data_IF_205653820785
#
_entry.id   IF_205653820785
#
_cell.length_a   1.000
_cell.length_b   1.000
_cell.length_c   1.000
_cell.angle_alpha   90.00
_cell.angle_beta   90.00
_cell.angle_gamma   90.00
#
_symmetry.space_group_name_H-M   'P 1'
#
loop_
_entity.id
_entity.type
_entity.pdbx_description
1 polymer ?
#
# COMPACT_ATOMS: atom_id res chain seq x y z
N UNK A 1 -46.02 8.32 -10.86
CA UNK A 1 -45.40 6.58 -10.44
C UNK A 1 -43.93 7.08 -9.52
N UNK A 2 -43.80 6.51 -8.95
CA UNK A 2 -42.78 6.57 -7.82
C UNK A 2 -41.50 7.30 -7.94
N UNK A 3 -40.87 6.72 -8.75
CA UNK A 3 -39.72 7.40 -9.66
C UNK A 3 -39.68 8.78 -9.44
N UNK A 4 -40.35 9.49 -10.32
CA UNK A 4 -40.32 10.79 -10.19
C UNK A 4 -40.55 12.00 -8.47
N UNK A 5 -40.66 10.70 -7.65
CA UNK A 5 -40.92 10.78 -6.43
C UNK A 5 -40.00 10.33 -5.71
N UNK A 6 -38.43 10.29 -6.45
CA UNK A 6 -37.22 9.80 -5.58
C UNK A 6 -36.81 8.49 -5.17
N UNK A 7 -38.11 7.43 -5.27
CA UNK A 7 -37.96 6.56 -4.87
C UNK A 7 -36.95 5.60 -6.06
N UNK A 8 -35.84 5.26 -5.88
CA UNK A 8 -34.17 4.67 -6.38
C UNK A 8 -34.41 3.12 -6.26
N UNK A 9 -35.42 2.22 -5.11
CA UNK A 9 -35.56 1.00 -4.58
C UNK A 9 -36.18 0.27 -5.82
N UNK A 10 -35.46 -0.74 -7.34
CA UNK A 10 -35.84 -1.51 -8.12
C UNK A 10 -36.67 -2.52 -7.71
N UNK A 11 -36.44 -3.39 -6.63
CA UNK A 11 -37.82 -4.18 -5.36
C UNK A 11 -38.22 -3.94 -5.56
N UNK A 12 -38.56 -2.29 -4.37
CA UNK A 12 -40.03 -2.08 -4.66
C UNK A 12 -40.73 -1.77 -5.53
N UNK A 13 -40.21 -1.24 -6.88
CA UNK A 13 -40.97 -0.83 -7.66
C UNK A 13 -41.40 -1.70 -8.55
N UNK A 14 -40.91 -3.28 -8.64
CA UNK A 14 -41.38 -4.22 -8.83
C UNK A 14 -42.50 -4.82 -8.33
N UNK A 15 -42.45 -4.86 -6.77
CA UNK A 15 -43.58 -5.48 -5.98
C UNK A 15 -44.79 -4.50 -6.33
N UNK A 16 -44.92 -3.16 -6.61
CA UNK A 16 -45.48 -1.92 -6.72
C UNK A 16 -46.31 -2.55 -8.26
N UNK A 17 -45.66 -2.85 -9.34
CA UNK A 17 -45.77 -2.99 -10.43
C UNK A 17 -46.51 -4.42 -10.75
N UNK A 18 -45.99 -5.34 -9.81
CA UNK A 18 -46.80 -6.09 -9.69
C UNK A 18 -47.84 -6.70 -9.19
N UNK A 19 -48.32 -6.12 -8.36
CA UNK A 19 -49.55 -5.97 -7.52
C UNK A 19 -50.33 -5.34 -8.42
N UNK A 20 -49.80 -4.19 -9.70
CA UNK A 20 -50.80 -3.48 -10.67
C UNK A 20 -50.97 -4.89 -11.88
N UNK A 21 -50.75 -5.71 -12.00
CA UNK A 21 -50.72 -7.04 -12.54
C UNK A 21 -49.62 -7.45 -13.52
N UNK A 22 -48.52 -7.25 -13.35
CA UNK A 22 -47.03 -7.17 -14.14
C UNK A 22 -46.85 -8.86 -14.13
N UNK A 23 -46.99 -9.59 -15.07
CA UNK A 23 -46.39 -10.96 -14.80
C UNK A 23 -44.73 -11.35 -15.15
N UNK A 24 -44.11 -9.89 -15.35
CA UNK A 24 -42.56 -9.97 -15.37
C UNK A 24 -41.55 -10.43 -14.55
N UNK A 25 -40.43 -10.41 -15.03
CA UNK A 25 -39.60 -10.37 -14.03
C UNK A 25 -38.97 -9.22 -13.33
N UNK A 26 -38.48 -9.37 -12.09
CA UNK A 26 -37.45 -8.35 -11.57
C UNK A 26 -36.37 -7.85 -11.98
N UNK A 27 -35.91 -8.80 -12.92
CA UNK A 27 -34.50 -8.46 -13.66
C UNK A 27 -34.98 -7.72 -14.83
N UNK A 28 -36.29 -7.70 -15.63
CA UNK A 28 -36.73 -7.06 -16.43
C UNK A 28 -36.66 -5.93 -16.36
N UNK A 29 -37.55 -5.36 -14.66
CA UNK A 29 -38.10 -4.22 -14.56
C UNK A 29 -36.35 -3.44 -13.68
N UNK A 30 -35.38 -4.37 -13.41
CA UNK A 30 -34.04 -3.64 -13.09
C UNK A 30 -33.34 -3.13 -14.53
N UNK A 31 -33.00 -3.77 -15.53
CA UNK A 31 -32.50 -3.57 -16.95
C UNK A 31 -33.14 -2.83 -17.25
N UNK A 32 -34.71 -2.49 -17.05
CA UNK A 32 -35.43 -0.87 -17.83
C UNK A 32 -35.01 0.49 -16.54
N UNK A 33 -35.00 0.16 -15.54
CA UNK A 33 -34.48 1.17 -14.59
C UNK A 33 -32.52 1.89 -14.60
N UNK A 34 -32.18 0.81 -15.44
CA UNK A 34 -30.63 0.85 -16.02
C UNK A 34 -30.11 2.31 -16.15
N UNK A 35 -30.87 2.43 -17.43
CA UNK A 35 -30.32 3.86 -18.29
C UNK A 35 -30.56 5.07 -17.23
N UNK A 36 -32.13 5.18 -16.48
CA UNK A 36 -32.68 6.18 -15.57
C UNK A 36 -31.58 6.50 -14.84
N UNK A 37 -30.94 4.67 -13.63
CA UNK A 37 -30.25 5.17 -13.12
C UNK A 37 -28.55 5.74 -13.58
N UNK A 38 -28.53 5.71 -14.71
CA UNK A 38 -26.95 6.10 -14.81
C UNK A 38 -27.25 7.83 -15.19
N UNK A 39 -28.63 7.93 -15.66
CA UNK A 39 -28.52 9.60 -16.33
C UNK A 39 -28.66 10.12 -14.29
N UNK A 40 -29.39 10.07 -13.49
CA UNK A 40 -30.08 10.26 -12.57
C UNK A 40 -28.43 10.39 -11.32
N UNK A 41 -27.90 9.75 -11.06
CA UNK A 41 -26.83 9.21 -10.60
C UNK A 41 -25.62 10.04 -11.01
N UNK A 42 -25.15 10.65 -11.01
CA UNK A 42 -23.30 10.86 -10.94
C UNK A 42 -22.32 10.04 -9.90
N UNK A 43 -22.25 8.82 -10.47
CA UNK A 43 -21.45 8.40 -9.44
C UNK A 43 -20.69 9.25 -8.83
N UNK A 44 -20.81 9.37 -7.63
CA UNK A 44 -19.94 10.35 -7.02
C UNK A 44 -18.10 9.84 -7.47
N UNK A 45 -17.82 10.87 -7.78
CA UNK A 45 -16.24 10.73 -8.63
C UNK A 45 -15.41 10.31 -7.28
N UNK A 46 -15.01 8.71 -7.31
CA UNK A 46 -14.16 8.50 -6.04
C UNK A 46 -13.35 9.58 -5.92
N UNK A 47 -13.33 10.10 -4.46
CA UNK A 47 -12.47 11.20 -3.64
C UNK A 47 -11.62 11.74 -4.53
N UNK A 48 -11.28 12.90 -4.81
CA UNK A 48 -9.92 13.82 -5.21
C UNK A 48 -8.60 13.31 -4.75
N UNK A 49 -9.26 13.45 -3.47
CA UNK A 49 -8.01 13.57 -2.38
C UNK A 49 -6.97 11.58 -3.05
N UNK A 50 -5.27 12.51 -3.19
CA UNK A 50 -4.61 10.92 -3.49
C UNK A 50 -4.60 9.86 -2.38
N UNK A 51 -4.10 8.51 -2.86
CA UNK A 51 -4.55 7.84 -1.09
C UNK A 51 -3.14 7.43 -0.86
N UNK A 52 -2.79 7.00 0.27
CA UNK A 52 -1.49 6.94 1.12
C UNK A 52 -0.90 6.07 0.11
N UNK A 53 -1.06 5.04 0.01
CA UNK A 53 -0.42 4.16 -2.01
C UNK A 53 0.32 4.97 -2.56
N UNK A 54 -0.66 5.98 -3.25
CA UNK A 54 -0.23 6.72 -4.10
C UNK A 54 0.70 8.39 -3.81
N UNK A 55 0.46 8.68 -2.66
CA UNK A 55 1.51 9.30 -2.10
C UNK A 55 3.17 8.89 -1.63
N UNK A 56 3.00 7.46 -1.10
CA UNK A 56 4.25 6.79 -1.36
C UNK A 56 4.54 6.39 -2.34
N UNK A 57 3.71 5.79 -3.10
CA UNK A 57 4.56 5.21 -4.65
C UNK A 57 4.90 6.98 -5.68
N UNK A 58 4.69 7.91 -5.43
CA UNK A 58 4.94 9.11 -6.08
C UNK A 58 6.38 9.33 -4.70
N UNK A 59 6.48 9.34 -4.07
CA UNK A 59 7.91 10.03 -3.11
C UNK A 59 9.14 9.49 -3.59
N UNK A 60 8.80 7.57 -3.57
CA UNK A 60 9.67 6.85 -4.02
C UNK A 60 10.09 6.92 -5.66
N UNK A 61 9.27 7.21 -6.21
CA UNK A 61 9.54 7.56 -7.84
C UNK A 61 10.16 8.57 -8.28
N UNK A 62 11.22 8.45 -9.34
CA UNK A 62 11.93 9.55 -9.95
C UNK A 62 11.44 10.48 -9.93
N UNK A 63 11.12 12.00 -10.29
CA UNK A 63 10.61 13.30 -10.13
C UNK A 63 9.91 13.12 -11.70
N UNK A 64 10.81 12.88 -12.68
CA UNK A 64 10.71 13.05 -14.45
C UNK A 64 9.78 11.84 -14.45
N UNK A 65 8.98 10.84 -13.52
CA UNK A 65 8.61 9.59 -14.08
C UNK A 65 7.44 9.78 -13.73
N UNK A 66 6.70 11.21 -13.17
CA UNK A 66 5.35 12.03 -12.98
C UNK A 66 5.06 12.30 -13.59
N UNK A 67 3.61 12.29 -14.19
CA UNK A 67 3.22 13.50 -14.92
C UNK A 67 2.88 14.95 -14.18
N UNK A 68 2.86 15.55 -14.98
CA UNK A 68 3.01 17.30 -14.27
C UNK A 68 1.52 17.52 -13.06
N UNK A 69 0.57 16.39 -12.98
CA UNK A 69 -0.61 16.80 -12.18
C UNK A 69 -0.56 15.94 -11.35
N UNK A 70 0.38 14.74 -10.96
CA UNK A 70 0.99 14.53 -9.60
C UNK A 70 2.08 14.97 -9.43
N UNK A 71 2.97 15.51 -10.08
CA UNK A 71 3.94 16.24 -9.63
C UNK A 71 3.66 17.86 -8.55
N UNK A 72 2.34 18.30 -9.12
CA UNK A 72 1.83 19.42 -8.59
C UNK A 72 0.99 19.11 -7.01
N UNK A 73 0.08 17.94 -7.52
CA UNK A 73 -0.55 17.43 -6.37
C UNK A 73 0.49 16.90 -5.14
N UNK A 74 1.79 16.32 -5.48
CA UNK A 74 3.00 15.75 -4.67
C UNK A 74 3.22 17.02 -3.89
N UNK A 75 3.87 17.87 -4.75
CA UNK A 75 4.62 19.76 -4.19
C UNK A 75 3.36 20.38 -3.18
N UNK A 76 1.81 20.18 -3.84
CA UNK A 76 1.16 20.55 -2.63
C UNK A 76 1.03 20.21 -1.22
N UNK A 77 1.32 18.84 -1.19
CA UNK A 77 1.17 18.07 -0.21
C UNK A 77 2.35 18.28 0.97
N UNK A 78 3.66 18.30 0.07
CA UNK A 78 4.87 18.38 0.82
C UNK A 78 5.17 20.20 1.48
N UNK A 79 3.82 21.24 0.67
CA UNK A 79 3.89 22.20 1.24
C UNK A 79 3.41 22.25 2.92
N UNK A 80 2.22 21.48 2.74
CA UNK A 80 1.20 21.11 4.14
C UNK A 80 2.00 20.43 4.90
N UNK A 81 2.83 19.58 4.69
CA UNK A 81 3.92 18.46 5.87
C UNK A 81 4.80 18.66 5.65
N UNK A 82 5.90 19.43 6.24
CA UNK A 82 7.35 19.73 6.00
C UNK A 82 8.24 18.40 6.29
N UNK A 83 7.43 17.67 7.43
CA UNK A 83 8.05 16.25 8.08
C UNK A 83 8.14 15.56 6.85
N UNK A 84 7.25 15.41 5.92
CA UNK A 84 7.16 14.65 4.74
C UNK A 84 7.96 15.35 3.36
N UNK A 85 8.07 16.18 3.47
CA UNK A 85 9.00 17.29 2.51
C UNK A 85 10.68 16.85 2.91
N UNK A 86 11.46 16.58 4.50
CA UNK A 86 11.98 16.11 4.53
C UNK A 86 12.58 14.60 4.28
N UNK A 87 11.15 13.70 4.81
CA UNK A 87 11.38 12.23 3.96
C UNK A 87 12.09 12.41 3.00
N UNK A 88 10.82 13.10 1.54
CA UNK A 88 11.82 13.09 0.70
C UNK A 88 12.86 13.31 0.36
N UNK A 89 13.13 14.18 1.19
CA UNK A 89 14.98 14.29 0.65
C UNK A 89 16.04 13.52 1.27
N UNK A 90 15.59 12.75 2.22
CA UNK A 90 16.04 11.24 2.70
C UNK A 90 16.14 10.11 1.57
N UNK A 91 15.04 10.22 1.05
CA UNK A 91 14.79 8.97 0.20
C UNK A 91 15.47 9.47 -0.72
N UNK A 92 15.42 10.82 -1.53
CA UNK A 92 16.37 10.57 -2.88
C UNK A 92 17.55 10.97 -2.49
N UNK A 93 17.73 11.21 -1.54
CA UNK A 93 19.70 11.23 -1.03
C UNK A 93 19.83 9.57 -0.73
N UNK A 94 19.06 9.19 -0.53
CA UNK A 94 18.99 6.89 -0.51
C UNK A 94 19.10 6.62 -1.92
N UNK A 95 18.13 7.07 -2.63
CA UNK A 95 18.25 6.58 -3.79
C UNK A 95 19.45 7.02 -5.36
N UNK A 96 20.10 8.17 -4.62
CA UNK A 96 20.81 8.82 -5.16
C UNK A 96 22.08 7.68 -4.88
N UNK A 97 22.63 7.35 -3.49
CA UNK A 97 23.68 6.46 -3.23
C UNK A 97 23.56 5.33 -4.00
N UNK A 98 21.80 4.19 -3.95
CA UNK A 98 22.02 3.52 -4.71
C UNK A 98 22.00 3.19 -6.42
N UNK A 99 21.86 4.26 -6.80
CA UNK A 99 21.94 4.12 -8.20
C UNK A 99 23.86 4.60 -8.63
N UNK A 100 24.59 5.51 -8.05
CA UNK A 100 25.64 5.66 -7.87
C UNK A 100 26.68 4.09 -7.08
N UNK A 101 26.11 3.23 -6.86
CA UNK A 101 26.59 2.77 -5.80
C UNK A 101 27.96 3.32 -4.79
N UNK A 102 27.47 3.94 -4.12
CA UNK A 102 28.38 5.39 -3.19
C UNK A 102 28.02 4.85 -1.83
N UNK A 103 28.02 3.39 -1.87
CA UNK A 103 28.27 2.78 -0.23
C UNK A 103 29.09 3.71 0.96
N UNK A 104 30.00 4.14 0.45
CA UNK A 104 30.83 4.95 1.03
C UNK A 104 30.09 6.17 2.32
N UNK A 105 29.14 6.78 0.91
CA UNK A 105 28.18 7.85 2.00
C UNK A 105 27.41 7.26 2.89
N UNK A 106 26.95 6.11 2.89
CA UNK A 106 26.08 5.06 3.85
C UNK A 106 26.39 5.49 5.33
N UNK A 107 27.31 5.86 5.92
CA UNK A 107 27.81 6.67 7.45
C UNK A 107 27.10 8.07 7.40
N UNK A 108 27.62 8.43 6.84
CA UNK A 108 27.17 9.87 6.83
C UNK A 108 25.63 10.12 6.44
N UNK A 109 25.14 9.33 5.60
CA UNK A 109 23.81 9.37 5.64
C UNK A 109 23.18 9.01 6.13
N UNK A 110 23.07 8.00 7.19
CA UNK A 110 22.46 7.58 8.90
C UNK A 110 22.55 8.10 10.08
N UNK A 111 23.37 9.67 9.71
CA UNK A 111 23.73 10.32 11.07
C UNK A 111 22.23 11.96 10.41
N UNK A 112 21.71 11.68 9.11
CA UNK A 112 21.10 13.06 8.57
C UNK A 112 19.83 12.63 9.73
N UNK A 113 18.95 11.58 9.08
CA UNK A 113 17.89 11.21 9.95
C UNK A 113 17.66 11.53 11.21
N UNK A 114 18.80 11.34 12.30
CA UNK A 114 18.65 11.26 13.16
C UNK A 114 18.05 12.36 14.37
N UNK A 115 18.24 13.89 12.96
CA UNK A 115 17.31 14.97 13.86
C UNK A 115 16.22 15.17 13.20
N UNK A 116 15.89 14.41 12.23
CA UNK A 116 14.40 14.24 11.61
C UNK A 116 13.53 14.24 12.58
N UNK A 117 12.26 14.68 13.03
CA UNK A 117 11.32 14.68 13.93
C UNK A 117 10.64 13.35 13.53
N UNK A 118 11.11 12.47 12.28
CA UNK A 118 9.76 11.08 12.05
C UNK A 118 10.69 10.02 12.91
N UNK A 119 10.50 9.36 13.66
CA UNK A 119 10.64 8.17 14.74
C UNK A 119 10.77 7.15 13.74
N UNK A 120 10.38 7.02 12.97
CA UNK A 120 10.02 5.15 11.74
C UNK A 120 11.41 6.04 11.00
N UNK A 121 12.19 6.76 10.65
CA UNK A 121 13.03 7.01 9.61
C UNK A 121 14.45 7.00 10.48
N UNK A 122 14.11 7.51 11.95
CA UNK A 122 15.43 7.03 12.58
C UNK A 122 15.57 5.89 12.68
N UNK A 123 14.31 4.68 13.26
CA UNK A 123 14.17 3.25 13.41
C UNK A 123 15.23 2.82 12.07
N UNK A 124 14.65 3.41 10.65
CA UNK A 124 15.43 2.76 9.47
C UNK A 124 16.84 2.45 9.54
N UNK A 125 16.93 3.89 9.67
CA UNK A 125 18.57 4.26 9.87
C UNK A 125 19.15 3.07 10.88
N UNK A 126 18.56 3.48 12.10
CA UNK A 126 19.36 2.03 13.02
C UNK A 126 19.32 0.89 12.65
N UNK A 127 18.45 0.22 11.79
CA UNK A 127 18.08 -0.95 11.71
C UNK A 127 19.69 -1.49 10.67
N UNK A 128 19.81 0.05 9.67
CA UNK A 128 20.87 -0.18 8.50
C UNK A 128 22.15 -0.13 9.72
N UNK A 129 22.55 0.18 10.97
CA UNK A 129 23.59 -0.51 11.27
C UNK A 129 23.76 -1.23 11.81
N UNK A 130 22.72 -2.16 11.93
CA UNK A 130 23.22 -4.00 11.96
C UNK A 130 23.32 -4.91 11.22
N UNK A 131 23.65 -4.44 9.69
CA UNK A 131 24.17 -5.11 8.62
C UNK A 131 24.67 -4.10 7.67
N UNK A 132 25.43 -3.38 8.36
CA UNK A 132 26.39 -2.12 7.68
C UNK A 132 27.21 -2.39 6.82
N UNK A 133 28.07 -3.60 6.71
CA UNK A 133 28.78 -4.27 6.16
C UNK A 133 28.02 -4.81 4.56
N UNK A 134 26.85 -5.63 4.97
CA UNK A 134 26.15 -6.32 4.00
C UNK A 134 25.34 -5.15 3.34
N UNK A 135 24.89 -4.26 3.91
CA UNK A 135 24.34 -2.63 2.87
C UNK A 135 24.97 -1.93 2.47
N UNK A 136 26.36 -1.86 3.09
CA UNK A 136 28.06 -1.12 2.40
C UNK A 136 28.18 -1.87 1.07
N UNK A 137 28.12 -3.44 0.84
CA UNK A 137 28.82 -3.82 -0.22
C UNK A 137 27.39 -4.24 -1.42
N UNK A 138 26.35 -3.86 -0.85
CA UNK A 138 24.99 -3.49 -1.69
C UNK A 138 25.07 -2.36 -2.25
N UNK A 139 25.50 -1.22 -1.53
CA UNK A 139 25.59 -0.57 -2.10
C UNK A 139 26.64 0.47 -2.85
N UNK A 140 27.46 -0.66 -3.28
CA UNK A 140 29.00 -0.61 -3.86
C UNK A 140 29.20 -1.20 -4.97
N UNK A 141 28.82 -2.58 -4.92
CA UNK A 141 28.76 -3.56 -5.82
C UNK A 141 28.27 -3.59 -6.98
N UNK A 142 28.40 -3.55 -8.16
CA UNK A 142 27.14 -3.63 -9.31
C UNK A 142 26.49 -5.44 -9.69
N UNK A 143 26.74 -5.95 -9.05
CA UNK A 143 25.81 -7.55 -8.33
C UNK A 143 25.49 -7.39 -7.19
N UNK A 144 23.96 -7.82 -7.49
CA UNK A 144 23.26 -8.09 -6.16
C UNK A 144 22.79 -9.20 -5.85
N UNK A 145 22.46 -9.74 -4.90
CA UNK A 145 21.49 -11.10 -4.77
C UNK A 145 19.85 -10.74 -4.86
N UNK A 146 19.90 -9.49 -4.83
CA UNK A 146 18.40 -9.33 -4.43
C UNK A 146 16.89 -9.93 -5.50
N UNK A 147 17.47 -9.95 -6.86
CA UNK A 147 16.53 -10.87 -7.67
C UNK A 147 16.52 -12.38 -7.10
N UNK A 148 17.75 -12.77 -7.00
CA UNK A 148 17.66 -14.30 -6.28
C UNK A 148 16.96 -14.73 -5.05
N UNK A 149 17.17 -13.55 -4.17
CA UNK A 149 16.31 -13.29 -2.84
C UNK A 149 15.35 -13.11 -2.85
N UNK A 150 14.51 -12.61 -3.84
CA UNK A 150 13.53 -12.24 -4.24
C UNK A 150 12.53 -13.69 -4.41
N UNK A 151 12.97 -14.75 -5.45
CA UNK A 151 12.23 -15.76 -5.90
C UNK A 151 12.68 -16.81 -4.44
N UNK A 152 13.68 -17.07 -3.78
CA UNK A 152 13.77 -17.58 -2.23
C UNK A 152 12.92 -17.13 -1.62
N UNK A 153 12.22 -15.98 -1.23
CA UNK A 153 11.27 -15.41 -0.75
C UNK A 153 10.23 -15.89 -0.56
N UNK A 154 9.57 -15.62 -2.24
CA UNK A 154 8.30 -15.60 -3.11
C UNK A 154 8.54 -17.71 -2.87
N UNK A 155 9.21 -18.23 -2.80
CA UNK A 155 9.19 -19.75 -2.83
C UNK A 155 9.33 -20.17 -1.02
N UNK A 156 9.85 -19.23 -0.60
CA UNK A 156 9.59 -19.67 0.99
C UNK A 156 8.12 -19.19 1.37
N UNK A 157 8.14 -18.67 1.05
CA UNK A 157 6.25 -17.99 1.48
C UNK A 157 5.25 -18.88 0.48
N UNK A 158 5.13 -18.93 -0.63
CA UNK A 158 4.43 -20.18 -1.17
C UNK A 158 4.46 -21.84 -0.23
N UNK A 159 5.61 -21.85 0.13
CA UNK A 159 5.90 -23.32 0.92
C UNK A 159 5.09 -23.17 2.32
N UNK A 160 5.15 -22.20 2.87
CA UNK A 160 4.38 -21.48 4.28
C UNK A 160 2.81 -21.39 4.33
N UNK A 161 2.44 -21.27 2.85
CA UNK A 161 0.99 -20.96 2.59
C UNK A 161 0.93 -22.67 2.01
N UNK A 162 1.50 -23.66 2.34
CA UNK A 162 0.59 -25.19 1.99
C UNK A 162 0.43 -25.27 1.21
N UNK A 163 0.95 -24.49 -0.40
CA UNK A 163 0.79 -25.10 -1.67
C UNK A 163 1.61 -25.22 -2.57
N UNK A 164 2.60 -26.09 -1.70
CA UNK A 164 3.52 -27.62 -2.11
C UNK A 164 2.38 -28.97 -1.32
N UNK A 165 1.53 -29.15 -2.38
CA UNK A 165 0.97 -30.61 -2.07
C UNK A 165 1.98 -31.91 -1.68
N UNK A 166 1.77 -33.13 -0.90
CA UNK A 166 2.79 -33.60 -0.19
C UNK A 166 3.72 -34.10 -0.83
N UNK A 167 4.98 -33.83 -1.87
CA UNK A 167 5.66 -34.62 -2.09
C UNK A 167 5.89 -36.12 -1.21
N UNK A 168 5.52 -37.18 -1.55
CA UNK A 168 6.29 -38.03 -0.94
C UNK A 168 7.45 -38.50 -0.90
N UNK A 169 8.20 -38.62 0.20
CA UNK A 169 9.70 -39.67 0.35
C UNK A 169 10.41 -39.26 0.10
N UNK A 170 11.75 -38.77 1.23
CA UNK A 170 12.40 -39.67 1.41
C UNK A 170 13.35 -39.06 2.97
N UNK A 171 13.00 -39.87 4.23
CA UNK A 171 13.99 -40.08 5.47
C UNK A 171 14.96 -38.84 5.48
N UNK A 172 15.25 -38.51 6.71
CA UNK A 172 16.50 -37.22 6.91
C UNK A 172 16.06 -36.78 8.48
N UNK A 173 16.34 -37.71 9.17
CA UNK A 173 16.12 -37.13 10.58
C UNK A 173 16.89 -36.17 10.99
N UNK A 174 16.59 -35.63 12.18
CA UNK A 174 17.76 -34.71 13.35
C UNK A 174 18.08 -33.17 12.75
N UNK A 175 17.39 -32.06 13.30
CA UNK A 175 17.51 -31.96 14.13
C UNK A 175 16.55 -30.82 15.05
N UNK A 176 15.74 -31.60 15.96
CA UNK A 176 15.32 -30.85 16.95
C UNK A 176 16.14 -29.90 17.90
N UNK A 177 15.90 -28.68 17.83
CA UNK A 177 16.49 -27.89 18.86
C UNK A 177 15.23 -27.11 19.56
N UNK A 178 14.57 -27.11 20.70
CA UNK A 178 13.71 -26.52 21.37
C UNK A 178 13.93 -25.11 21.38
N UNK A 179 12.69 -24.04 21.25
CA UNK A 179 12.97 -22.74 21.92
C UNK A 179 11.38 -22.81 22.10
N UNK A 180 10.55 -23.02 22.85
CA UNK A 180 9.53 -22.70 24.27
C UNK A 180 8.23 -20.96 23.87
N UNK A 181 7.51 -20.86 24.05
CA UNK A 181 6.63 -19.78 23.12
C UNK A 181 6.92 -18.51 24.00
N UNK A 182 6.16 -17.14 23.74
CA UNK A 182 6.06 -16.12 24.47
C UNK A 182 4.85 -15.83 24.02
N UNK A 183 3.85 -15.67 24.45
CA UNK A 183 2.24 -15.17 24.97
C UNK A 183 2.01 -13.70 24.17
N UNK A 184 1.19 -13.07 24.20
CA UNK A 184 0.28 -12.70 24.11
C UNK A 184 0.76 -11.07 24.18
N UNK A 185 0.95 -10.22 23.51
CA UNK A 185 0.80 -8.34 23.22
C UNK A 185 0.47 -7.78 22.40
N UNK A 186 -0.64 -7.67 22.55
CA UNK A 186 -1.58 -6.70 21.50
C UNK A 186 -0.98 -5.27 21.70
N UNK A 187 -0.67 -4.58 20.24
CA UNK A 187 -0.78 -3.20 20.08
C UNK A 187 -1.80 -2.54 18.78
N UNK A 188 -3.08 -3.05 19.19
CA UNK A 188 -4.00 -2.22 17.96
C UNK A 188 -4.07 -1.08 18.75
N UNK A 189 -3.56 0.58 18.95
CA UNK A 189 -4.50 1.73 18.88
C UNK A 189 -2.99 2.39 19.15
N UNK A 190 -2.65 3.25 17.48
CA UNK A 190 -2.40 4.87 17.69
C UNK A 190 -2.70 5.10 15.98
N UNK A 191 -3.61 5.49 15.64
CA UNK A 191 -4.10 5.91 14.19
C UNK A 191 -5.73 6.38 14.20
N UNK A 192 -6.34 7.09 15.08
CA UNK A 192 -7.36 7.09 14.94
C UNK A 192 -7.52 8.78 16.08
N UNK A 193 -7.40 9.75 15.41
CA UNK A 193 -7.27 11.18 15.93
C UNK A 193 -5.97 12.25 14.93
N UNK A 194 -7.19 11.98 13.82
CA UNK A 194 -6.41 13.16 12.99
C UNK A 194 -7.89 13.08 11.44
N UNK A 195 -8.84 13.11 11.68
CA UNK A 195 -10.56 12.50 11.60
C UNK A 195 -11.53 13.63 12.06
N UNK A 196 -11.69 14.94 12.97
CA UNK A 196 -12.43 15.31 13.68
C UNK A 196 -11.78 17.03 13.96
N UNK A 197 -11.39 17.84 13.11
CA UNK A 197 -12.03 19.28 13.56
C UNK A 197 -11.48 20.17 12.34
N UNK A 198 -13.17 20.54 11.99
CA UNK A 198 -13.21 21.44 10.29
C UNK A 198 -13.44 21.12 9.27
#
# INVERSE_FOLDING_TARGET
MRWQEGCTDSGRLFREIQERGYRGSSRSVRRWLEPMRSAESPTPKRSEAPTVGQVTGWLTRHPDSLSSGQQLRLKRILADCPELADLRGHIAAFAAMMKNLDGRLLPRWMKAPQGSELPPLRGFARSLSKDLDAVTAGLTQPYSSGMVEGHVNRVKYLKRQGMDGPTSTSCGAAFCSHREPITHGHPEMLIRAVQNDR
#
